data_IF_173909786246
#
_entry.id   IF_173909786246
#
_cell.length_a   1.000
_cell.length_b   1.000
_cell.length_c   1.000
_cell.angle_alpha   90.00
_cell.angle_beta   90.00
_cell.angle_gamma   90.00
#
_symmetry.space_group_name_H-M   'P 1'
#
loop_
_entity.id
_entity.type
_entity.pdbx_description
1 polymer ?
#
# COMPACT_ATOMS: atom_id res chain seq x y z
N UNK A 1 16.44 -19.63 -5.96
CA UNK A 1 16.42 -19.08 -3.93
C UNK A 1 17.52 -19.03 -4.10
N UNK A 2 18.22 -20.54 -3.39
CA UNK A 2 19.64 -20.45 -2.56
C UNK A 2 20.20 -19.99 -3.33
N UNK A 3 20.57 -19.95 -4.75
CA UNK A 3 21.73 -19.20 -5.58
C UNK A 3 21.76 -17.57 -5.14
N UNK A 4 20.28 -17.18 -4.76
CA UNK A 4 20.11 -15.71 -4.26
C UNK A 4 20.60 -15.53 -3.27
N UNK A 5 20.21 -16.16 -2.17
CA UNK A 5 20.94 -16.40 -1.00
C UNK A 5 22.15 -15.95 -0.50
N UNK A 6 22.72 -17.35 -1.21
CA UNK A 6 24.24 -17.67 -0.87
C UNK A 6 24.89 -17.57 -2.12
N UNK A 7 25.34 -17.00 -3.35
CA UNK A 7 25.49 -16.83 -4.46
C UNK A 7 26.25 -15.85 -4.58
N UNK A 8 27.14 -15.44 -5.39
CA UNK A 8 28.23 -14.58 -6.14
C UNK A 8 27.47 -13.48 -6.69
N UNK A 9 27.72 -12.10 -6.47
CA UNK A 9 26.71 -11.24 -7.57
C UNK A 9 26.67 -11.62 -8.85
N UNK A 10 27.12 -12.68 -9.48
CA UNK A 10 27.10 -12.86 -10.98
C UNK A 10 25.90 -14.00 -10.97
N UNK A 11 26.15 -15.20 -10.34
CA UNK A 11 24.69 -16.14 -9.83
C UNK A 11 23.45 -15.62 -9.52
N UNK A 12 24.06 -14.72 -8.36
CA UNK A 12 22.84 -14.07 -7.77
C UNK A 12 21.59 -12.90 -9.29
N UNK A 13 22.76 -12.28 -10.50
CA UNK A 13 22.25 -12.07 -11.05
C UNK A 13 21.23 -12.49 -12.44
N UNK A 14 22.13 -13.97 -12.63
CA UNK A 14 21.60 -15.00 -13.57
C UNK A 14 20.44 -15.66 -12.92
N UNK A 15 20.32 -15.95 -11.59
CA UNK A 15 19.28 -16.85 -11.00
C UNK A 15 17.80 -15.62 -10.71
N UNK A 16 18.18 -14.76 -10.83
CA UNK A 16 17.14 -13.33 -10.66
C UNK A 16 16.36 -13.62 -12.30
N UNK A 17 17.70 -13.70 -13.59
CA UNK A 17 16.70 -13.69 -14.86
C UNK A 17 16.48 -14.83 -14.90
N UNK A 18 17.02 -16.14 -14.37
CA UNK A 18 16.40 -16.77 -14.30
C UNK A 18 14.67 -17.40 -14.73
N UNK A 19 14.54 -16.78 -13.03
CA UNK A 19 13.20 -16.90 -12.28
C UNK A 19 12.05 -15.96 -13.10
N UNK A 20 12.84 -14.81 -13.15
CA UNK A 20 12.04 -13.83 -13.99
C UNK A 20 11.55 -14.11 -15.54
N UNK A 21 11.89 -14.66 -16.24
CA UNK A 21 12.10 -15.34 -17.46
C UNK A 21 11.00 -16.54 -17.66
N UNK A 22 10.96 -17.37 -16.72
CA UNK A 22 10.09 -18.48 -15.72
C UNK A 22 9.27 -18.62 -14.97
N UNK A 23 8.84 -17.21 -15.17
CA UNK A 23 7.89 -16.89 -13.66
C UNK A 23 6.20 -17.67 -14.26
N UNK A 24 6.08 -17.10 -15.68
CA UNK A 24 4.68 -17.83 -15.87
C UNK A 24 4.59 -18.96 -15.72
N UNK A 25 5.67 -20.36 -16.21
CA UNK A 25 6.20 -21.21 -16.35
C UNK A 25 5.30 -21.88 -15.15
N UNK A 26 6.28 -21.17 -14.12
CA UNK A 26 6.58 -21.78 -12.47
C UNK A 26 5.21 -21.52 -11.75
N UNK A 27 4.73 -20.39 -12.43
CA UNK A 27 3.03 -20.18 -11.61
C UNK A 27 3.58 -19.04 -10.55
N UNK A 28 2.02 -18.34 -10.12
CA UNK A 28 2.44 -17.65 -9.11
C UNK A 28 2.47 -18.41 -7.97
N UNK A 29 1.69 -19.55 -7.39
CA UNK A 29 1.95 -20.16 -6.22
C UNK A 29 3.46 -20.68 -6.09
N UNK A 30 3.97 -21.47 -6.47
CA UNK A 30 5.15 -22.02 -6.08
C UNK A 30 5.92 -21.08 -6.07
N UNK A 31 6.02 -19.48 -6.91
CA UNK A 31 6.97 -19.09 -6.71
C UNK A 31 6.49 -17.79 -5.06
N UNK A 32 5.26 -17.65 -5.17
CA UNK A 32 4.94 -16.93 -3.83
C UNK A 32 5.41 -17.87 -2.46
N UNK A 33 4.77 -19.17 -2.69
CA UNK A 33 5.33 -19.92 -1.53
C UNK A 33 6.37 -20.31 -0.99
N UNK A 34 7.25 -19.97 -2.00
CA UNK A 34 9.22 -19.85 -1.56
C UNK A 34 9.53 -18.30 -0.96
N UNK A 35 9.27 -17.47 -2.06
CA UNK A 35 9.81 -16.14 -1.39
C UNK A 35 9.06 -15.58 -0.50
N UNK A 36 7.58 -15.29 -0.14
CA UNK A 36 7.20 -14.40 0.76
C UNK A 36 7.33 -15.13 2.57
N UNK A 37 8.09 -16.52 2.89
CA UNK A 37 8.46 -17.15 3.89
C UNK A 37 9.65 -16.56 4.26
N UNK A 38 10.56 -16.04 2.86
CA UNK A 38 11.92 -15.56 2.79
C UNK A 38 11.82 -14.02 3.57
N UNK A 39 10.91 -13.65 2.69
CA UNK A 39 10.81 -12.58 3.59
C UNK A 39 10.26 -11.70 4.61
N UNK A 40 9.77 -12.52 5.85
CA UNK A 40 9.44 -12.92 6.62
C UNK A 40 10.51 -13.36 7.53
N UNK A 41 11.44 -14.19 7.46
CA UNK A 41 12.72 -13.84 8.14
C UNK A 41 13.29 -13.06 8.75
N UNK A 42 13.31 -12.92 10.34
CA UNK A 42 13.90 -11.73 10.83
C UNK A 42 15.44 -11.54 10.94
N UNK A 43 16.46 -12.56 10.47
CA UNK A 43 17.45 -12.48 10.09
C UNK A 43 18.10 -12.39 8.64
N UNK A 44 16.91 -11.81 7.71
CA UNK A 44 17.49 -11.15 6.45
C UNK A 44 17.94 -9.67 6.28
N UNK A 45 19.29 -10.10 5.96
CA UNK A 45 20.53 -8.76 5.57
C UNK A 45 19.78 -8.04 4.64
N UNK A 46 19.88 -6.75 5.11
CA UNK A 46 19.50 -5.68 3.82
C UNK A 46 19.45 -6.09 2.37
N UNK A 47 20.91 -6.66 2.01
CA UNK A 47 21.05 -6.75 0.75
C UNK A 47 20.39 -8.24 0.08
N UNK A 48 19.90 -9.17 0.87
CA UNK A 48 19.49 -10.22 0.89
C UNK A 48 18.23 -9.58 0.73
N UNK A 49 16.89 -8.73 1.03
CA UNK A 49 15.74 -8.45 1.13
C UNK A 49 15.69 -7.48 0.08
N UNK A 50 16.69 -6.58 -0.25
CA UNK A 50 16.49 -5.77 -1.37
C UNK A 50 16.39 -6.55 -2.58
N UNK A 51 17.50 -8.15 -2.78
CA UNK A 51 17.14 -8.88 -3.76
C UNK A 51 15.70 -9.41 -3.98
N UNK A 52 15.51 -9.94 -3.08
CA UNK A 52 14.00 -10.66 -2.58
C UNK A 52 13.35 -9.12 -3.21
N UNK A 53 13.46 -8.35 -3.06
CA UNK A 53 11.86 -7.21 -3.54
C UNK A 53 11.99 -7.35 -5.00
N UNK A 54 13.88 -6.88 -5.20
CA UNK A 54 13.55 -7.28 -6.82
C UNK A 54 13.28 -8.44 -7.51
N UNK A 55 12.92 -9.59 -7.34
CA UNK A 55 12.52 -10.75 -7.00
C UNK A 55 11.14 -10.58 -7.62
N UNK A 56 10.50 -10.21 -6.61
CA UNK A 56 9.09 -9.69 -6.65
C UNK A 56 8.65 -9.07 -7.58
N UNK A 57 9.41 -7.47 -7.68
CA UNK A 57 8.93 -6.66 -8.15
C UNK A 57 8.90 -7.34 -9.61
N UNK A 58 9.56 -7.98 -10.37
CA UNK A 58 9.99 -8.73 -11.67
C UNK A 58 8.94 -10.00 -11.79
N UNK A 59 8.59 -10.62 -10.84
CA UNK A 59 7.67 -11.51 -10.78
C UNK A 59 6.13 -11.08 -11.27
N UNK A 60 5.35 -10.12 -9.87
CA UNK A 60 4.40 -9.47 -10.33
C UNK A 60 4.59 -8.60 -11.80
N UNK A 61 5.33 -7.96 -12.30
CA UNK A 61 4.98 -7.48 -13.59
C UNK A 61 5.03 -8.85 -15.19
N UNK A 62 5.88 -9.56 -14.82
CA UNK A 62 5.37 -10.78 -15.75
C UNK A 62 4.07 -11.65 -15.08
N UNK A 63 3.79 -12.12 -14.12
CA UNK A 63 2.31 -12.19 -13.65
C UNK A 63 1.23 -11.67 -13.96
N UNK A 64 1.15 -10.11 -14.23
CA UNK A 64 0.26 -9.66 -14.31
C UNK A 64 -1.44 -10.08 -13.54
N UNK A 65 -2.08 -10.26 -13.78
CA UNK A 65 -3.59 -10.56 -13.40
C UNK A 65 -3.55 -12.06 -12.80
N UNK A 66 -2.95 -13.01 -13.25
CA UNK A 66 -2.62 -13.97 -12.22
C UNK A 66 -1.94 -14.05 -11.03
N UNK A 67 -1.63 -12.69 -10.68
CA UNK A 67 -1.31 -12.51 -9.26
C UNK A 67 -2.59 -12.61 -8.37
N UNK A 68 -3.65 -12.14 -9.13
CA UNK A 68 -4.81 -11.56 -8.23
C UNK A 68 -5.43 -12.91 -6.99
N UNK A 69 -5.49 -14.04 -7.19
CA UNK A 69 -5.36 -15.01 -6.13
C UNK A 69 -4.96 -14.83 -5.06
N UNK A 70 -3.32 -14.14 -5.38
CA UNK A 70 -2.15 -14.40 -4.08
C UNK A 70 -2.38 -13.13 -3.43
N UNK A 71 -3.06 -11.98 -3.89
CA UNK A 71 -2.85 -10.22 -3.36
C UNK A 71 -3.19 -10.55 -1.84
N UNK A 72 -3.79 -11.28 -1.21
CA UNK A 72 -3.92 -11.01 0.47
C UNK A 72 -3.09 -11.31 0.70
N UNK A 73 -2.45 -12.52 0.25
CA UNK A 73 -1.53 -13.34 0.95
C UNK A 73 -0.03 -12.34 1.36
N UNK A 74 0.20 -11.87 -0.36
CA UNK A 74 1.44 -10.72 -0.51
C UNK A 74 1.22 -9.43 0.68
N UNK A 75 0.06 -9.26 0.59
CA UNK A 75 -0.41 -7.80 1.78
C UNK A 75 -0.17 -8.06 2.89
N UNK A 76 -0.37 -9.23 3.52
CA UNK A 76 -0.37 -9.99 4.47
C UNK A 76 1.41 -9.53 5.38
N UNK A 77 2.31 -10.24 4.41
CA UNK A 77 3.68 -9.93 4.59
C UNK A 77 4.56 -8.45 4.13
N UNK A 78 3.97 -8.03 2.98
CA UNK A 78 4.41 -6.73 2.73
C UNK A 78 4.08 -5.31 3.71
N UNK A 79 2.39 -5.60 4.31
CA UNK A 79 1.60 -4.37 4.99
C UNK A 79 2.75 -3.91 6.24
N UNK A 80 3.48 -5.02 6.95
CA UNK A 80 4.48 -4.29 7.94
C UNK A 80 5.91 -3.68 7.41
N UNK A 81 5.84 -4.10 6.33
CA UNK A 81 7.63 -3.03 5.97
C UNK A 81 6.82 -1.64 6.03
N UNK A 82 5.70 -1.48 5.48
CA UNK A 82 5.36 0.26 5.38
C UNK A 82 5.76 0.85 6.75
N UNK A 83 5.85 0.49 8.07
CA UNK A 83 6.27 0.90 9.20
C UNK A 83 7.29 0.17 9.97
N UNK A 84 8.23 -0.52 9.16
CA UNK A 84 9.53 -0.68 9.90
C UNK A 84 10.08 0.66 9.99
N UNK A 85 11.28 0.52 11.07
CA UNK A 85 12.21 1.83 11.41
C UNK A 85 12.76 2.16 10.23
N UNK A 86 13.22 1.03 9.34
CA UNK A 86 14.16 1.48 8.42
C UNK A 86 13.64 2.21 7.25
N UNK A 87 13.96 3.29 7.12
CA UNK A 87 13.37 3.96 5.72
C UNK A 87 13.50 3.34 4.42
N UNK A 88 14.42 2.36 3.99
CA UNK A 88 14.54 1.74 2.81
C UNK A 88 13.75 0.22 2.76
N UNK A 89 13.78 -0.12 3.57
CA UNK A 89 12.40 -1.02 3.94
C UNK A 89 11.36 -0.52 4.08
N UNK A 90 10.79 0.55 4.02
CA UNK A 90 9.20 1.32 4.10
C UNK A 90 9.70 2.07 3.02
N UNK A 91 10.14 1.96 1.71
CA UNK A 91 9.92 2.33 0.58
C UNK A 91 9.70 0.94 0.01
N UNK A 92 10.55 0.49 0.08
CA UNK A 92 10.35 -1.08 -1.09
C UNK A 92 9.13 -1.86 -0.44
N UNK A 93 8.90 -1.43 0.44
CA UNK A 93 7.26 -1.89 0.68
C UNK A 93 6.64 -1.16 0.20
N UNK A 94 6.43 0.08 -0.22
CA UNK A 94 5.58 0.84 -0.96
C UNK A 94 5.87 0.55 -2.28
N UNK A 95 6.77 0.46 -3.27
CA UNK A 95 7.19 -0.31 -4.22
C UNK A 95 6.87 -1.63 -4.89
N UNK A 96 6.73 -2.51 -3.85
CA UNK A 96 5.94 -3.99 -4.44
C UNK A 96 4.52 -3.66 -4.25
N UNK A 97 3.80 -2.88 -2.96
CA UNK A 97 2.74 -2.62 -3.16
C UNK A 97 2.16 -2.36 -4.47
N UNK A 98 2.92 -0.68 -4.53
CA UNK A 98 1.99 -0.12 -5.87
C UNK A 98 2.29 -1.22 -7.14
N UNK A 99 3.25 -1.86 -7.31
CA UNK A 99 3.63 -2.83 -8.60
C UNK A 99 2.80 -3.96 -8.54
N UNK A 100 2.33 -4.58 -7.17
CA UNK A 100 0.90 -5.62 -6.99
C UNK A 100 -0.42 -4.66 -7.48
N UNK A 101 -0.72 -3.67 -7.21
CA UNK A 101 -1.91 -2.49 -7.59
C UNK A 101 -2.05 -2.48 -8.83
N UNK A 102 -1.14 -2.37 -9.60
CA UNK A 102 -0.94 -2.24 -11.17
C UNK A 102 -0.93 -3.54 -11.89
N UNK A 103 -0.48 -4.97 -11.38
CA UNK A 103 -0.91 -5.91 -11.76
C UNK A 103 -2.13 -6.31 -11.74
N UNK A 104 -2.84 -6.43 -10.36
CA UNK A 104 -4.05 -6.87 -9.96
C UNK A 104 -5.08 -5.70 -10.49
N UNK A 105 -5.27 -4.28 -10.37
CA UNK A 105 -6.18 -3.67 -11.23
C UNK A 105 -6.53 -3.04 -9.32
N UNK A 106 -7.39 -1.34 -10.06
CA UNK A 106 -7.92 -1.15 -8.85
C UNK A 106 -9.10 -1.96 -8.15
N UNK A 107 -9.78 -2.56 -8.74
CA UNK A 107 -11.30 -3.19 -8.08
C UNK A 107 -10.79 -4.53 -7.82
N UNK A 108 -10.04 -5.29 -7.91
CA UNK A 108 -9.35 -6.53 -7.52
C UNK A 108 -8.78 -5.73 -6.05
N UNK A 109 -7.77 -4.97 -6.05
CA UNK A 109 -7.15 -4.32 -4.89
C UNK A 109 -8.17 -3.80 -3.44
N UNK A 110 -8.92 -3.09 -3.91
CA UNK A 110 -10.16 -2.83 -3.19
C UNK A 110 -11.26 -3.92 -2.83
N UNK A 111 -11.14 -5.01 -3.59
CA UNK A 111 -12.19 -5.75 -2.93
C UNK A 111 -11.71 -6.60 -2.50
N UNK A 112 -10.20 -7.16 -2.21
CA UNK A 112 -9.77 -7.62 -1.57
C UNK A 112 -9.20 -7.43 -0.22
N UNK A 113 -9.27 -5.92 -0.13
CA UNK A 113 -8.77 -5.15 0.94
C UNK A 113 -10.20 -4.66 2.00
N UNK A 114 -11.23 -4.71 1.70
CA UNK A 114 -12.69 -4.24 1.93
C UNK A 114 -12.60 -4.66 3.29
N UNK A 115 -12.28 -6.13 3.95
CA UNK A 115 -12.80 -6.46 4.98
C UNK A 115 -12.23 -6.26 6.25
N UNK A 116 -10.89 -5.44 5.95
CA UNK A 116 -9.75 -4.82 6.81
C UNK A 116 -10.55 -3.37 7.21
N UNK A 117 -11.06 -2.90 6.44
CA UNK A 117 -11.22 -1.58 6.70
C UNK A 117 -12.19 -0.67 7.74
N UNK A 118 -13.04 -1.54 8.33
CA UNK A 118 -13.78 -1.69 9.21
C UNK A 118 -13.66 -2.95 10.32
N UNK A 119 -12.26 -3.54 10.08
CA UNK A 119 -11.86 -4.43 11.05
C UNK A 119 -11.58 -4.26 12.39
N UNK A 120 -12.37 -4.71 13.46
CA UNK A 120 -11.98 -5.02 14.78
C UNK A 120 -11.32 -3.99 15.37
N UNK A 121 -9.34 -4.80 14.92
CA UNK A 121 -8.57 -4.45 15.70
C UNK A 121 -7.98 -3.28 14.54
N UNK A 122 -7.57 -1.96 15.49
CA UNK A 122 -7.18 -0.98 14.65
C UNK A 122 -5.87 -0.94 14.31
N UNK A 123 -5.31 -1.59 14.68
CA UNK A 123 -3.57 -2.30 14.24
C UNK A 123 -3.93 -2.55 12.46
N UNK A 124 -4.93 -3.49 12.25
CA UNK A 124 -5.25 -3.87 10.98
C UNK A 124 -5.53 -3.16 10.15
N UNK A 125 -6.68 -2.20 10.75
CA UNK A 125 -7.02 -0.63 9.99
C UNK A 125 -6.04 0.46 9.70
N UNK A 126 -5.36 0.74 10.76
CA UNK A 126 -4.24 1.58 10.47
C UNK A 126 -2.98 0.81 9.51
N UNK A 127 -2.88 -0.01 9.37
CA UNK A 127 -1.65 -0.66 8.16
C UNK A 127 -3.04 -1.09 6.66
N UNK A 128 -4.04 -1.49 6.55
CA UNK A 128 -4.77 -1.33 5.62
C UNK A 128 -4.90 0.18 5.15
N UNK A 129 -5.08 1.19 6.19
CA UNK A 129 -5.11 2.54 5.36
C UNK A 129 -3.65 2.88 5.01
N UNK A 130 -2.61 2.67 5.42
CA UNK A 130 -1.08 2.84 4.69
C UNK A 130 -1.32 1.96 3.21
N UNK A 131 -1.75 0.91 2.98
CA UNK A 131 -1.79 0.57 1.76
C UNK A 131 -2.43 0.94 0.67
N UNK A 132 -3.81 1.23 1.37
CA UNK A 132 -4.66 1.85 0.28
C UNK A 132 -4.00 3.27 0.21
N UNK A 133 -3.19 3.89 0.73
CA UNK A 133 -2.89 4.88 0.18
C UNK A 133 -1.98 4.87 -0.55
N UNK A 134 -0.48 3.89 -0.81
CA UNK A 134 -0.06 3.39 -1.29
C UNK A 134 -0.80 3.45 -2.87
N UNK A 135 -1.50 2.73 -2.64
CA UNK A 135 -2.47 1.84 -3.98
C UNK A 135 -3.33 3.38 -4.57
N UNK A 136 -3.75 4.56 -4.01
CA UNK A 136 -4.37 5.33 -4.29
C UNK A 136 -2.88 5.65 -5.24
N UNK A 137 -1.96 6.77 -4.90
CA UNK A 137 -0.63 6.92 -5.21
C UNK A 137 -0.15 5.98 -6.52
N UNK A 138 -0.74 4.82 -6.86
CA UNK A 138 -0.03 4.44 -7.60
C UNK A 138 -1.12 4.39 -9.22
N UNK A 139 -1.88 3.99 -9.09
CA UNK A 139 -2.93 4.06 -9.52
C UNK A 139 -3.75 5.49 -9.94
N UNK A 140 -3.94 6.25 -9.04
CA UNK A 140 -4.15 7.64 -9.09
C UNK A 140 -4.89 7.87 -8.14
N UNK A 141 -5.08 9.34 -7.83
CA UNK A 141 -6.13 9.68 -6.45
C UNK A 141 -7.42 9.74 -7.07
N UNK A 142 -7.68 9.98 -8.66
CA UNK A 142 -8.93 10.66 -9.52
C UNK A 142 -10.12 9.24 -9.09
N UNK A 143 -9.04 8.43 -9.47
CA UNK A 143 -9.78 6.81 -9.31
C UNK A 143 -10.63 6.29 -8.25
N UNK A 144 -9.70 6.58 -7.13
CA UNK A 144 -9.87 6.39 -5.73
C UNK A 144 -10.60 7.44 -5.29
N UNK A 145 -11.08 8.59 -5.60
CA UNK A 145 -11.81 9.16 -4.98
C UNK A 145 -13.52 8.61 -4.61
N UNK A 146 -13.91 8.42 -5.76
CA UNK A 146 -15.42 7.76 -5.02
C UNK A 146 -15.47 6.57 -4.18
N UNK A 147 -14.61 5.90 -3.82
CA UNK A 147 -14.29 4.87 -3.45
C UNK A 147 -14.14 5.57 -1.85
N UNK A 148 -12.92 6.06 -1.94
CA UNK A 148 -12.84 6.98 -0.43
C UNK A 148 -14.00 7.98 -0.08
N UNK A 149 -14.87 8.91 -1.16
CA UNK A 149 -15.72 9.23 -0.42
C UNK A 149 -17.39 8.47 0.12
N UNK A 150 -17.28 7.01 -0.47
CA UNK A 150 -18.07 6.37 0.08
C UNK A 150 -17.51 6.02 1.90
N UNK A 151 -16.42 5.72 1.58
CA UNK A 151 -15.88 5.04 3.03
C UNK A 151 -15.92 6.15 4.04
N UNK A 152 -15.54 7.19 3.77
CA UNK A 152 -15.53 8.61 5.08
C UNK A 152 -17.05 8.43 4.94
N UNK A 153 -18.03 8.65 4.55
CA UNK A 153 -19.46 8.47 4.57
C UNK A 153 -20.09 7.02 5.21
N UNK A 154 -19.81 6.20 5.76
CA UNK A 154 -20.21 5.25 5.93
C UNK A 154 -21.45 5.26 6.92
N UNK A 155 -22.58 5.11 6.53
CA UNK A 155 -23.12 5.43 7.73
C UNK A 155 -23.36 4.10 8.98
N UNK A 156 -22.75 2.81 8.11
CA UNK A 156 -22.92 1.79 9.11
C UNK A 156 -21.74 1.35 10.14
N UNK A 157 -20.63 1.95 9.91
CA UNK A 157 -19.15 1.87 10.50
C UNK A 157 -18.61 3.24 10.97
N UNK A 158 -18.32 3.56 12.10
CA UNK A 158 -17.88 4.69 12.64
C UNK A 158 -16.07 4.21 12.01
N UNK A 159 -15.66 2.43 12.26
CA UNK A 159 -14.25 2.47 11.94
C UNK A 159 -14.20 2.80 10.29
N UNK A 160 -15.25 1.95 9.85
CA UNK A 160 -15.16 2.48 8.17
C UNK A 160 -14.58 4.50 7.88
N UNK A 161 -15.20 4.57 8.31
CA UNK A 161 -15.45 6.43 8.01
C UNK A 161 -13.62 6.65 8.78
N UNK A 162 -12.94 6.31 9.68
CA UNK A 162 -12.09 6.87 10.36
C UNK A 162 -10.82 6.64 9.37
N UNK A 163 -11.02 4.85 9.24
CA UNK A 163 -10.23 4.15 8.31
C UNK A 163 -9.81 4.94 6.73
N UNK A 164 -11.03 5.65 6.48
CA UNK A 164 -11.07 6.47 5.15
C UNK A 164 -10.26 7.40 5.08
N UNK A 165 -10.72 8.58 6.34
CA UNK A 165 -10.07 9.50 6.53
C UNK A 165 -9.03 9.66 7.26
N UNK A 166 -8.28 8.41 7.85
CA UNK A 166 -6.39 8.07 7.85
C UNK A 166 -5.93 7.51 6.25
N UNK A 167 -6.66 7.53 5.23
CA UNK A 167 -5.80 6.91 3.87
C UNK A 167 -5.29 8.37 3.55
N UNK A 168 -6.38 9.38 3.45
CA UNK A 168 -6.17 10.83 3.12
C UNK A 168 -5.49 11.08 4.00
N UNK A 169 -5.46 11.41 5.10
CA UNK A 169 -3.85 11.47 6.04
C UNK A 169 -2.42 10.85 5.60
N UNK A 170 -2.53 9.84 5.28
CA UNK A 170 -1.23 8.99 4.72
C UNK A 170 -0.91 9.40 3.44
N UNK A 171 -1.90 9.96 1.99
CA UNK A 171 -1.70 10.14 1.09
C UNK A 171 -0.74 11.56 1.10
N UNK A 172 -1.89 12.86 2.23
CA UNK A 172 -1.20 14.00 2.14
C UNK A 172 0.52 13.56 2.68
N UNK A 173 0.51 13.10 3.37
CA UNK A 173 1.68 12.60 4.37
C UNK A 173 2.98 12.20 3.07
N UNK A 174 2.25 11.23 2.66
CA UNK A 174 3.28 10.05 1.66
C UNK A 174 3.45 10.99 0.32
N UNK A 175 2.27 11.60 -0.37
CA UNK A 175 2.62 12.80 -1.14
C UNK A 175 3.43 13.87 -1.68
N UNK A 176 2.98 14.95 -0.54
CA UNK A 176 3.47 16.43 -0.06
C UNK A 176 2.97 17.00 -1.18
N UNK A 177 3.18 18.08 -1.78
CA UNK A 177 2.81 18.81 -2.63
C UNK A 177 1.97 18.19 -3.78
N UNK A 178 2.34 16.89 -3.98
CA UNK A 178 1.59 16.17 -5.38
C UNK A 178 0.07 16.10 -5.21
N UNK A 179 -0.49 16.43 -3.66
CA UNK A 179 -1.48 16.05 -3.47
C UNK A 179 -2.54 17.41 -3.98
N UNK A 180 -1.75 18.14 -4.38
CA UNK A 180 -2.28 20.11 -4.67
C UNK A 180 -3.53 19.58 -5.66
N UNK A 181 -3.20 19.09 -6.95
CA UNK A 181 -4.24 18.84 -7.69
C UNK A 181 -5.45 18.10 -7.55
N UNK A 182 -5.84 17.41 -6.47
CA UNK A 182 -6.76 16.52 -5.98
C UNK A 182 -6.86 17.56 -4.71
N UNK A 183 -6.33 18.40 -3.84
CA UNK A 183 -6.78 18.70 -2.94
C UNK A 183 -8.12 18.97 -2.42
N UNK A 184 -8.91 19.78 -3.34
CA UNK A 184 -10.48 20.23 -3.18
C UNK A 184 -11.01 19.01 -2.87
N UNK A 185 -10.79 17.49 -4.19
CA UNK A 185 -11.74 16.23 -3.65
C UNK A 185 -11.35 15.30 -2.12
N UNK A 186 -10.20 15.44 -1.80
CA UNK A 186 -9.70 15.06 -0.68
C UNK A 186 -10.49 15.44 0.47
N UNK A 187 -10.58 16.85 0.31
CA UNK A 187 -11.16 17.84 1.54
C UNK A 187 -12.55 17.80 1.87
N UNK A 188 -13.27 17.60 0.42
CA UNK A 188 -14.95 16.86 0.20
C UNK A 188 -14.72 15.89 1.01
N UNK A 189 -14.14 14.64 0.71
CA UNK A 189 -14.19 13.55 1.19
C UNK A 189 -14.26 13.52 2.96
N UNK A 190 -13.51 14.42 3.25
CA UNK A 190 -13.56 14.05 5.34
C UNK A 190 -14.35 15.20 5.67
N UNK A 191 -14.29 16.61 5.24
CA UNK A 191 -14.54 17.76 5.78
C UNK A 191 -15.86 17.32 6.94
N UNK A 192 -16.72 16.46 6.52
CA UNK A 192 -18.05 16.03 7.41
C UNK A 192 -17.63 15.17 8.76
N UNK A 193 -16.31 14.50 8.51
CA UNK A 193 -15.75 14.49 9.64
C UNK A 193 -15.92 15.43 11.23
N UNK A 194 -15.55 16.39 10.64
CA UNK A 194 -15.45 17.35 12.00
C UNK A 194 -16.77 17.06 12.99
N UNK A 195 -18.18 16.83 11.88
CA UNK A 195 -19.33 17.11 12.84
C UNK A 195 -19.46 15.79 13.03
N UNK A 196 -19.05 14.54 13.21
CA UNK A 196 -18.88 13.27 13.45
C UNK A 196 -19.74 12.79 14.96
N UNK A 197 -20.37 12.41 15.12
CA UNK A 197 -20.60 11.18 16.39
C UNK A 197 -19.84 10.87 17.24
N UNK A 198 -18.60 10.04 16.38
CA UNK A 198 -17.42 9.71 17.16
C UNK A 198 -16.24 10.60 17.10
N UNK A 199 -15.90 10.83 18.23
CA UNK A 199 -14.68 11.26 18.84
C UNK A 199 -12.94 11.21 18.26
N UNK A 200 -13.20 9.82 18.10
CA UNK A 200 -11.85 9.55 17.04
C UNK A 200 -12.04 9.92 15.81
N UNK A 201 -13.18 9.54 14.98
CA UNK A 201 -13.34 10.41 13.37
C UNK A 201 -13.48 11.54 13.76
N UNK A 202 -13.71 12.59 14.61
CA UNK A 202 -13.38 13.98 14.80
C UNK A 202 -11.81 14.75 15.13
N UNK A 203 -11.34 13.79 15.47
CA UNK A 203 -9.43 13.62 16.12
C UNK A 203 -9.20 13.29 14.75
N UNK A 204 -9.14 12.64 13.95
CA UNK A 204 -8.18 11.93 12.48
C UNK A 204 -9.10 12.59 11.58
N UNK A 205 -10.10 13.51 11.72
CA UNK A 205 -10.15 14.86 10.21
C UNK A 205 -9.53 15.67 10.35
N UNK A 206 -9.60 16.10 11.60
CA UNK A 206 -8.54 17.26 12.22
C UNK A 206 -7.20 17.12 11.77
N UNK A 207 -6.50 15.92 12.07
CA UNK A 207 -5.25 15.10 11.59
C UNK A 207 -4.77 15.37 10.39
N UNK A 208 -5.87 14.90 9.75
CA UNK A 208 -6.23 14.87 8.02
C UNK A 208 -6.37 16.21 7.18
N UNK A 209 -6.78 17.06 8.19
CA UNK A 209 -6.95 18.52 7.47
C UNK A 209 -5.69 19.19 7.44
N UNK A 210 -5.06 18.63 9.11
CA UNK A 210 -3.44 19.51 9.11
C UNK A 210 -2.68 18.98 8.32
N UNK A 211 -2.75 17.60 7.93
CA UNK A 211 -1.78 17.11 7.04
C UNK A 211 -2.00 17.29 5.44
N UNK A 212 -2.97 17.95 4.90
CA UNK A 212 -3.37 18.37 3.92
C UNK A 212 -3.05 19.65 3.53
N UNK A 213 -3.10 20.71 5.12
CA UNK A 213 -2.89 22.14 4.74
C UNK A 213 -1.06 22.14 5.30
N UNK A 214 -0.63 20.88 5.92
CA UNK A 214 0.64 21.30 5.66
C UNK A 214 1.61 21.39 4.35
N UNK A 215 0.90 19.57 3.74
CA UNK A 215 1.33 19.30 2.46
C UNK A 215 1.05 20.78 1.19
N UNK A 216 0.32 21.52 1.24
CA UNK A 216 -0.37 22.52 0.63
C UNK A 216 0.65 24.24 0.78
N UNK A 217 0.83 24.00 2.49
CA UNK A 217 1.60 25.00 2.51
C UNK A 217 2.59 26.28 1.72
N UNK A 218 3.34 25.53 1.05
CA UNK A 218 4.42 26.60 -0.04
C UNK A 218 3.73 27.23 -0.97
N UNK A 219 2.34 26.96 -1.34
CA UNK A 219 1.36 27.23 -2.33
C UNK A 219 0.04 27.72 -2.28
N UNK A 220 0.56 27.91 -0.57
CA UNK A 220 -1.07 28.68 0.02
C UNK A 220 -2.64 28.10 -0.28
N UNK A 221 -3.30 28.20 1.16
CA UNK A 221 -4.56 27.46 0.68
C UNK A 221 -5.08 29.41 0.74
N UNK A 222 -5.34 30.01 -1.03
CA UNK A 222 -6.49 31.02 -0.71
C UNK A 222 -7.17 30.10 -0.79
N UNK A 223 -8.90 30.73 -0.30
CA UNK A 223 -10.13 29.47 -0.31
C UNK A 223 -10.79 30.94 0.50
#
# INVERSE_FOLDING_TARGET
LLKIKNGTPQLRKQALRQITEQARTFGPGPLFDKILPLLMERTLEDQERHLLVKVIDRVLYKLDELVRPYVHRILVVIEPLLIDEDYYVRIEGREIISNLAKAAGLAHMISTMRPDIDHADEYVRNTTARALAVVASALGIPAMLPFLRAVCRSKKSWQARHTGIRVVQQLAIMMGCAVLPHLKGLVDCIEKGLEDDQQKVKTMTALALSALAEASAPYGIES
#
